data_IF_776400284034
#
_entry.id   IF_776400284034
#
_cell.length_a   1.000
_cell.length_b   1.000
_cell.length_c   1.000
_cell.angle_alpha   90.00
_cell.angle_beta   90.00
_cell.angle_gamma   90.00
#
_symmetry.space_group_name_H-M   'P 1'
#
loop_
_entity.id
_entity.type
_entity.pdbx_description
1 polymer ?
#
# COMPACT_ATOMS: atom_id res chain seq x y z
N UNK A 1 10.36 19.64 7.69
CA UNK A 1 10.44 18.42 8.49
C UNK A 1 11.45 17.97 8.17
N UNK A 2 12.44 17.32 8.79
CA UNK A 2 13.54 16.15 8.77
C UNK A 2 12.98 14.70 8.17
N UNK A 3 13.42 14.79 7.16
CA UNK A 3 12.89 13.55 6.55
C UNK A 3 14.23 12.44 5.70
N UNK A 4 13.95 11.22 6.56
CA UNK A 4 14.60 9.99 5.77
C UNK A 4 13.39 9.27 5.41
N UNK A 5 14.26 8.53 3.79
CA UNK A 5 13.05 7.58 2.80
C UNK A 5 14.30 6.23 2.78
N UNK A 6 13.94 4.99 2.75
CA UNK A 6 14.33 3.76 2.91
C UNK A 6 13.56 3.53 0.99
N UNK A 7 14.56 2.94 0.47
CA UNK A 7 14.06 2.83 -1.16
C UNK A 7 14.35 1.21 -1.22
N UNK A 8 13.87 0.18 -1.96
CA UNK A 8 14.67 -0.72 -1.88
C UNK A 8 15.76 -0.98 -3.43
N UNK A 9 14.85 -0.35 -5.05
CA UNK A 9 15.40 -0.32 -5.79
C UNK A 9 16.35 0.73 -5.88
N UNK A 10 17.76 0.50 -6.11
CA UNK A 10 18.62 1.11 -6.37
C UNK A 10 18.63 2.72 -7.55
N UNK A 11 18.16 2.54 -8.28
CA UNK A 11 17.91 2.70 -9.66
C UNK A 11 16.68 4.45 -9.02
N UNK A 12 16.04 3.71 -8.20
CA UNK A 12 14.34 4.97 -7.78
C UNK A 12 15.19 5.91 -6.63
N UNK A 13 16.32 4.96 -5.91
CA UNK A 13 17.00 5.82 -5.12
C UNK A 13 17.82 7.21 -5.77
N UNK A 14 18.75 6.39 -6.69
CA UNK A 14 19.46 7.67 -7.64
C UNK A 14 18.36 8.89 -8.40
N UNK A 15 17.19 8.06 -8.44
CA UNK A 15 16.47 9.83 -8.97
C UNK A 15 15.80 10.63 -7.44
N UNK A 16 15.69 9.74 -6.86
CA UNK A 16 15.19 10.03 -5.36
C UNK A 16 16.57 11.63 -4.88
N UNK A 17 17.54 10.79 -5.07
CA UNK A 17 18.62 11.54 -4.49
C UNK A 17 19.12 12.78 -5.51
N UNK A 18 18.82 12.85 -6.46
CA UNK A 18 18.82 13.86 -7.78
C UNK A 18 17.78 14.88 -7.58
N UNK A 19 16.76 14.75 -7.16
CA UNK A 19 15.35 15.41 -7.26
C UNK A 19 15.35 15.97 -5.73
N UNK A 20 15.50 15.37 -4.59
CA UNK A 20 15.62 16.39 -3.47
C UNK A 20 16.97 15.94 -2.58
N UNK A 21 17.64 16.69 -2.48
CA UNK A 21 19.32 16.52 -2.04
C UNK A 21 19.39 17.16 -0.42
N UNK A 22 17.65 17.42 0.56
CA UNK A 22 17.72 17.55 1.64
C UNK A 22 17.42 16.49 2.36
N UNK A 23 16.79 15.16 1.47
CA UNK A 23 16.51 14.03 2.19
C UNK A 23 17.13 13.05 2.20
N UNK A 24 17.98 12.55 3.92
CA UNK A 24 18.35 11.51 4.35
C UNK A 24 18.02 10.33 3.51
N UNK A 25 18.45 9.61 2.57
CA UNK A 25 17.75 8.66 1.14
C UNK A 25 19.10 7.31 1.51
N UNK A 26 18.72 6.20 1.97
CA UNK A 26 19.52 4.94 2.36
C UNK A 26 18.44 4.18 1.07
N UNK A 27 19.51 2.49 0.91
CA UNK A 27 18.95 1.71 -0.19
C UNK A 27 19.27 1.21 1.23
N UNK A 28 17.70 0.16 1.29
CA UNK A 28 17.20 -1.02 2.57
C UNK A 28 15.43 -1.19 1.65
N UNK A 29 15.58 -2.35 2.71
CA UNK A 29 14.17 -3.04 2.68
C UNK A 29 13.30 -2.86 4.11
N UNK A 30 12.07 -2.64 3.67
CA UNK A 30 11.21 -2.47 4.79
C UNK A 30 11.32 -3.80 5.73
N UNK A 31 11.59 -4.77 5.46
CA UNK A 31 11.83 -6.31 6.24
C UNK A 31 12.87 -5.97 7.01
N UNK A 32 13.67 -4.83 7.04
CA UNK A 32 14.37 -5.06 8.01
C UNK A 32 15.32 -3.57 7.91
N UNK A 33 14.70 -2.67 8.77
CA UNK A 33 15.29 -1.17 9.17
C UNK A 33 16.14 -1.16 10.32
N UNK A 34 17.67 -2.14 10.28
CA UNK A 34 18.32 -2.38 12.07
C UNK A 34 19.46 -1.05 11.40
N UNK A 35 19.41 -0.73 10.54
CA UNK A 35 19.79 1.34 10.53
C UNK A 35 19.68 1.94 11.31
N UNK A 36 18.58 2.14 11.79
CA UNK A 36 17.72 3.01 12.34
C UNK A 36 17.27 2.06 13.76
N UNK A 37 17.55 2.85 15.25
CA UNK A 37 17.57 2.82 16.25
C UNK A 37 15.68 3.08 16.40
N UNK A 38 15.28 1.94 18.12
CA UNK A 38 13.98 2.06 17.82
C UNK A 38 13.68 3.24 18.57
N UNK A 39 12.41 3.45 18.36
CA UNK A 39 11.94 4.62 18.36
C UNK A 39 11.87 6.25 18.33
N UNK A 40 12.75 6.36 16.49
CA UNK A 40 13.15 6.86 15.90
C UNK A 40 12.36 8.32 15.30
N UNK A 41 11.17 7.61 14.61
CA UNK A 41 10.03 8.74 13.73
C UNK A 41 9.41 8.52 14.56
N UNK A 42 8.37 9.95 14.67
CA UNK A 42 7.96 10.85 15.20
C UNK A 42 6.42 10.30 14.22
N UNK A 43 7.07 9.99 12.39
CA UNK A 43 5.77 9.80 11.92
C UNK A 43 6.61 8.84 10.33
N UNK A 44 5.44 7.59 9.66
CA UNK A 44 6.37 7.24 9.06
C UNK A 44 5.08 6.50 7.98
N UNK A 45 5.58 6.62 6.75
CA UNK A 45 5.02 6.79 5.63
C UNK A 45 5.29 5.02 4.88
N UNK A 46 4.48 4.39 4.95
CA UNK A 46 4.40 2.85 4.24
C UNK A 46 3.81 2.67 3.23
N UNK A 47 4.08 3.55 2.07
CA UNK A 47 3.57 3.41 0.74
C UNK A 47 4.67 2.54 -0.09
N UNK A 48 4.05 1.38 -0.56
CA UNK A 48 4.58 0.64 -1.10
C UNK A 48 5.07 -0.99 -0.80
N UNK A 49 5.59 -1.13 0.34
CA UNK A 49 5.90 -3.00 0.44
C UNK A 49 4.86 -3.22 0.67
N UNK A 50 3.84 -2.75 1.00
CA UNK A 50 3.00 -4.14 1.53
C UNK A 50 2.08 -4.80 0.36
N UNK A 51 1.86 -4.09 -1.08
CA UNK A 51 1.42 -4.52 -2.45
C UNK A 51 2.51 -5.33 -2.93
N UNK A 52 3.87 -5.58 -2.22
CA UNK A 52 4.88 -5.88 -2.73
C UNK A 52 5.62 -7.36 -2.10
N UNK A 53 4.88 -7.21 -0.94
CA UNK A 53 5.05 -8.39 -0.07
C UNK A 53 4.22 -9.26 -0.22
N UNK A 54 4.34 -10.65 -0.64
CA UNK A 54 3.27 -11.47 -0.89
C UNK A 54 2.76 -12.53 0.23
N UNK A 55 3.71 -12.66 1.05
CA UNK A 55 3.40 -13.72 2.21
C UNK A 55 2.86 -12.84 3.52
N UNK A 56 1.84 -13.21 4.43
CA UNK A 56 1.31 -12.49 5.69
C UNK A 56 2.13 -12.55 6.60
N UNK A 57 3.55 -13.57 6.57
CA UNK A 57 4.69 -13.04 7.43
C UNK A 57 5.41 -12.05 7.41
N UNK A 58 5.69 -11.79 5.57
CA UNK A 58 6.72 -10.85 5.61
C UNK A 58 5.84 -9.34 5.75
N UNK A 59 4.64 -9.89 5.83
CA UNK A 59 3.48 -8.51 5.81
C UNK A 59 3.65 -7.93 7.29
N UNK A 60 3.34 -8.79 8.32
CA UNK A 60 3.69 -8.68 9.66
C UNK A 60 4.85 -8.08 10.06
N UNK A 61 5.94 -8.82 9.49
CA UNK A 61 7.42 -8.47 9.51
C UNK A 61 7.79 -6.60 9.41
N UNK A 62 7.22 -6.46 8.18
CA UNK A 62 7.66 -5.18 7.90
C UNK A 62 6.90 -4.46 9.08
N UNK A 63 5.56 -4.78 8.96
CA UNK A 63 4.87 -3.61 10.04
C UNK A 63 5.76 -3.64 11.85
N UNK A 64 5.91 -5.01 11.73
CA UNK A 64 6.72 -5.20 13.31
C UNK A 64 8.09 -4.00 13.51
N UNK A 65 8.81 -4.01 12.03
CA UNK A 65 10.29 -2.85 11.96
C UNK A 65 9.76 -2.08 11.76
N UNK A 66 8.56 -1.94 11.64
CA UNK A 66 8.36 -0.10 10.91
C UNK A 66 7.43 0.38 12.70
N UNK A 67 6.75 -0.48 13.55
CA UNK A 67 6.43 -0.01 15.12
C UNK A 67 7.78 -0.10 15.49
N UNK A 68 8.78 -0.97 15.54
CA UNK A 68 10.04 -0.59 16.29
C UNK A 68 10.81 0.60 16.30
N UNK A 69 10.85 1.08 14.79
CA UNK A 69 11.37 2.47 14.97
C UNK A 69 10.33 3.80 15.01
N UNK A 70 9.51 3.17 15.29
CA UNK A 70 8.30 4.41 15.44
C UNK A 70 8.23 4.96 17.12
N UNK A 71 7.75 5.89 17.36
CA UNK A 71 8.06 6.91 18.70
C UNK A 71 6.56 5.87 19.67
N UNK A 72 6.17 6.17 20.52
CA UNK A 72 5.19 6.04 21.41
C UNK A 72 3.87 5.97 20.78
N UNK A 73 4.20 7.50 20.44
CA UNK A 73 3.02 8.65 20.23
C UNK A 73 3.52 8.70 19.00
N UNK A 74 3.80 8.01 18.07
CA UNK A 74 3.99 8.13 16.64
C UNK A 74 2.94 8.03 15.66
N UNK A 75 2.67 8.02 14.48
CA UNK A 75 1.79 7.12 13.55
C UNK A 75 2.30 6.57 12.40
N UNK A 76 1.74 5.79 11.82
CA UNK A 76 2.20 5.33 10.69
C UNK A 76 0.48 5.33 9.48
N UNK A 77 1.13 5.42 8.58
CA UNK A 77 0.48 5.82 7.66
C UNK A 77 0.62 4.64 6.38
N UNK A 78 -0.22 3.67 5.98
CA UNK A 78 0.15 2.38 5.36
C UNK A 78 -0.77 2.16 4.19
N UNK A 79 -0.07 2.08 3.24
CA UNK A 79 -1.01 1.80 2.03
C UNK A 79 -1.18 0.36 1.66
N UNK A 80 -2.41 -0.23 0.96
CA UNK A 80 -3.13 -1.31 0.51
C UNK A 80 -3.33 -1.40 -1.05
N UNK A 81 -3.70 -2.32 -1.37
CA UNK A 81 -3.89 -2.40 -2.86
C UNK A 81 -5.32 -3.53 -2.71
N UNK A 82 -6.36 -2.72 -3.24
CA UNK A 82 -7.66 -3.76 -2.27
C UNK A 82 -8.34 -4.39 -3.60
N UNK A 83 -8.61 -5.98 -3.10
CA UNK A 83 -8.81 -7.13 -4.16
C UNK A 83 -10.26 -6.63 -4.69
N UNK A 84 -11.39 -6.08 -4.45
CA UNK A 84 -12.29 -5.80 -4.73
C UNK A 84 -12.56 -4.74 -5.84
N UNK A 85 -11.17 -4.04 -5.68
CA UNK A 85 -10.76 -2.95 -6.98
C UNK A 85 -10.44 -3.81 -8.16
N UNK A 86 -9.16 -4.35 -7.75
CA UNK A 86 -8.89 -5.29 -8.85
C UNK A 86 -10.16 -6.30 -9.52
N UNK A 87 -10.93 -6.94 -8.93
CA UNK A 87 -11.81 -7.57 -9.25
C UNK A 87 -13.02 -7.21 -9.96
N UNK A 88 -13.30 -5.78 -9.70
CA UNK A 88 -14.43 -5.10 -9.85
C UNK A 88 -13.87 -4.24 -11.62
N UNK A 89 -12.44 -3.99 -11.44
CA UNK A 89 -12.03 -3.46 -12.70
C UNK A 89 -11.70 -4.06 -13.84
N UNK A 90 -10.06 -4.56 -12.85
CA UNK A 90 -9.64 -6.03 -14.15
C UNK A 90 -10.76 -6.97 -14.44
N UNK A 91 -11.10 -7.34 -13.17
CA UNK A 91 -12.37 -8.74 -13.71
C UNK A 91 -13.17 -8.74 -14.40
N UNK A 92 -14.22 -7.52 -13.77
CA UNK A 92 -15.81 -7.45 -14.40
C UNK A 92 -15.50 -6.34 -15.35
N UNK A 93 -15.33 -4.93 -15.59
CA UNK A 93 -14.97 -3.96 -16.15
C UNK A 93 -14.41 -4.22 -17.56
N UNK A 94 -13.25 -4.73 -17.28
CA UNK A 94 -12.20 -5.29 -18.48
C UNK A 94 -12.58 -6.49 -18.71
N UNK A 95 -13.87 -7.39 -18.77
CA UNK A 95 -13.94 -8.53 -18.87
C UNK A 95 -12.71 -9.93 -18.67
N UNK A 96 -12.18 -9.71 -17.78
CA UNK A 96 -11.05 -11.05 -17.43
C UNK A 96 -11.28 -11.63 -16.73
N UNK A 97 -12.87 -11.70 -15.85
CA UNK A 97 -13.39 -12.59 -14.80
C UNK A 97 -13.03 -14.07 -15.16
N UNK A 98 -13.36 -14.51 -16.51
CA UNK A 98 -13.94 -15.82 -16.87
C UNK A 98 -12.21 -16.25 -16.42
N UNK A 99 -10.98 -15.91 -17.66
CA UNK A 99 -9.89 -15.99 -17.72
C UNK A 99 -9.21 -16.34 -16.38
N UNK A 100 -9.50 -15.19 -15.25
CA UNK A 100 -8.89 -15.39 -14.00
C UNK A 100 -9.06 -16.54 -12.98
N UNK A 101 -10.57 -17.03 -13.39
CA UNK A 101 -10.91 -17.56 -12.82
C UNK A 101 -10.76 -19.15 -13.14
N UNK A 102 -10.28 -19.33 -14.36
CA UNK A 102 -9.90 -20.50 -14.96
C UNK A 102 -8.37 -20.90 -14.90
N UNK A 103 -7.48 -19.54 -15.04
CA UNK A 103 -5.89 -19.49 -14.39
C UNK A 103 -5.78 -19.64 -13.25
N UNK A 104 -6.28 -19.91 -12.44
CA UNK A 104 -6.11 -19.82 -10.84
C UNK A 104 -5.87 -18.59 -9.90
N UNK A 105 -5.98 -17.27 -11.24
CA UNK A 105 -5.33 -16.17 -10.71
C UNK A 105 -6.95 -15.84 -10.03
N UNK A 106 -8.01 -15.89 -9.45
CA UNK A 106 -8.72 -16.17 -8.83
C UNK A 106 -9.38 -17.14 -8.06
N UNK A 107 -9.61 -17.00 -6.76
CA UNK A 107 -10.26 -18.18 -6.35
C UNK A 107 -12.13 -18.29 -6.17
N UNK A 108 -12.73 -19.51 -5.77
CA UNK A 108 -14.33 -19.46 -6.01
C UNK A 108 -15.01 -18.45 -5.04
N UNK A 109 -13.81 -17.25 -4.71
CA UNK A 109 -14.61 -16.63 -3.56
C UNK A 109 -14.12 -15.19 -3.82
N UNK A 110 -13.79 -15.06 -5.18
CA UNK A 110 -13.17 -13.61 -5.92
C UNK A 110 -12.11 -12.85 -5.33
N UNK A 111 -10.67 -13.90 -4.83
CA UNK A 111 -9.96 -13.30 -4.05
C UNK A 111 -8.70 -13.78 -4.68
N UNK A 112 -7.90 -12.71 -5.04
CA UNK A 112 -7.17 -12.80 -6.02
C UNK A 112 -5.60 -13.50 -5.01
N UNK A 113 -5.27 -14.46 -6.42
CA UNK A 113 -4.58 -15.28 -6.31
C UNK A 113 -3.27 -14.91 -6.26
N UNK A 114 -2.16 -14.03 -5.66
CA UNK A 114 -0.86 -13.24 -6.15
C UNK A 114 0.48 -14.32 -6.27
N UNK A 115 1.44 -14.39 -6.75
CA UNK A 115 2.41 -15.31 -7.36
C UNK A 115 3.84 -13.97 -7.29
N UNK A 116 4.61 -14.44 -6.89
CA UNK A 116 5.49 -13.76 -6.93
C UNK A 116 6.33 -13.20 -8.36
N UNK A 117 5.70 -13.57 -9.21
CA UNK A 117 5.80 -12.99 -10.91
C UNK A 117 4.99 -12.49 -10.81
N UNK A 118 3.95 -11.98 -10.02
CA UNK A 118 2.81 -10.50 -10.46
C UNK A 118 3.46 -9.31 -9.66
N UNK A 119 3.25 -8.38 -10.33
CA UNK A 119 3.19 -7.15 -9.77
C UNK A 119 2.60 -6.38 -8.62
N UNK A 120 1.80 -6.80 -7.95
CA UNK A 120 1.04 -6.17 -6.60
C UNK A 120 0.26 -7.68 -6.37
N UNK A 121 0.34 -7.51 -4.69
CA UNK A 121 -0.54 -8.44 -3.96
C UNK A 121 -1.71 -7.63 -3.80
N UNK A 122 -3.06 -8.37 -3.37
CA UNK A 122 -4.02 -7.29 -3.02
C UNK A 122 -4.89 -8.22 -1.48
N UNK A 123 -5.40 -7.04 -1.02
CA UNK A 123 -5.62 -7.65 0.15
C UNK A 123 -7.29 -6.55 0.20
N UNK A 124 -8.18 -7.68 1.54
CA UNK A 124 -9.63 -7.25 1.84
C UNK A 124 -9.38 -6.73 3.02
N UNK A 125 -10.47 -6.00 3.37
CA UNK A 125 -10.53 -5.26 4.83
C UNK A 125 -10.22 -5.64 6.31
N UNK A 126 -10.61 -7.19 6.03
CA UNK A 126 -10.26 -8.37 7.01
C UNK A 126 -8.92 -8.76 7.37
N UNK A 127 -8.15 -8.72 5.85
CA UNK A 127 -6.61 -8.84 6.28
C UNK A 127 -5.73 -7.94 6.64
N UNK A 128 -6.25 -6.56 6.43
CA UNK A 128 -5.64 -5.47 6.97
C UNK A 128 -5.77 -5.46 8.49
N UNK A 129 -7.16 -5.88 8.76
CA UNK A 129 -7.46 -6.07 10.81
C UNK A 129 -6.30 -7.30 11.02
N UNK A 130 -6.45 -8.16 10.33
CA UNK A 130 -5.58 -9.51 10.94
C UNK A 130 -4.05 -9.26 11.15
N UNK A 131 -3.51 -8.03 10.04
CA UNK A 131 -2.15 -8.08 10.19
C UNK A 131 -1.98 -6.95 11.02
N UNK A 132 -2.79 -5.86 11.33
CA UNK A 132 -2.54 -4.68 12.02
C UNK A 132 -2.72 -5.64 13.82
N UNK A 133 -3.00 -6.40 14.13
CA UNK A 133 -3.63 -7.22 14.91
C UNK A 133 -2.20 -8.06 14.84
N UNK A 134 -1.95 -8.56 14.31
CA UNK A 134 -0.68 -9.75 14.25
C UNK A 134 0.44 -9.01 14.70
N UNK A 135 1.18 -7.42 14.01
CA UNK A 135 1.49 -6.57 14.40
C UNK A 135 1.71 -5.97 15.57
N UNK A 136 0.36 -6.10 16.43
CA UNK A 136 0.23 -5.24 17.87
C UNK A 136 -0.08 -3.40 17.54
N UNK A 137 -0.75 -3.34 16.46
CA UNK A 137 -0.91 -1.62 16.04
C UNK A 137 -2.53 -1.18 16.09
N UNK A 138 -2.87 -0.41 16.73
CA UNK A 138 -3.45 -0.05 16.98
C UNK A 138 -4.37 1.21 15.66
N UNK A 139 -5.71 0.82 15.65
CA UNK A 139 -6.34 1.40 14.24
C UNK A 139 -6.95 2.77 14.75
N UNK A 140 -6.35 3.87 14.03
CA UNK A 140 -6.90 5.31 14.01
C UNK A 140 -7.81 5.38 13.32
N UNK A 141 -7.83 5.06 11.42
CA UNK A 141 -8.65 5.65 10.64
C UNK A 141 -8.46 4.60 9.66
N UNK A 142 -9.20 4.07 8.64
CA UNK A 142 -9.34 3.77 7.23
C UNK A 142 -9.62 4.55 6.00
N UNK A 143 -9.05 4.85 5.45
CA UNK A 143 -9.69 6.11 4.11
C UNK A 143 -9.37 5.45 2.75
N UNK A 144 -9.84 5.74 1.67
CA UNK A 144 -10.14 5.47 0.63
C UNK A 144 -9.21 6.52 -0.31
N UNK A 145 -8.14 6.27 -0.58
CA UNK A 145 -7.54 7.55 -1.25
C UNK A 145 -8.35 8.09 -2.33
N UNK A 146 -8.58 7.43 -3.06
CA UNK A 146 -9.64 8.02 -4.30
C UNK A 146 -10.87 8.12 -4.50
N UNK A 147 -11.04 6.57 -3.93
CA UNK A 147 -12.48 6.50 -4.01
C UNK A 147 -13.23 5.58 -4.75
N UNK A 148 -14.15 6.15 -5.95
CA UNK A 148 -14.68 5.69 -6.93
C UNK A 148 -14.25 6.42 -8.15
N UNK A 149 -13.54 7.86 -7.81
CA UNK A 149 -13.02 8.77 -9.00
C UNK A 149 -11.98 8.35 -9.68
N UNK A 150 -11.37 7.21 -9.55
CA UNK A 150 -10.41 6.22 -11.12
C UNK A 150 -11.63 5.97 -11.63
N UNK A 151 -12.42 5.15 -11.54
CA UNK A 151 -13.38 4.71 -12.71
C UNK A 151 -14.55 5.52 -13.01
N UNK A 152 -14.73 6.38 -12.28
CA UNK A 152 -15.55 7.38 -12.84
C UNK A 152 -15.03 8.77 -13.29
N UNK A 153 -13.73 8.57 -13.98
CA UNK A 153 -13.06 9.70 -14.54
C UNK A 153 -14.02 10.41 -15.70
N UNK A 154 -14.58 9.81 -16.24
CA UNK A 154 -15.22 9.83 -17.33
C UNK A 154 -16.42 10.89 -16.72
N UNK A 155 -17.28 10.48 -15.96
CA UNK A 155 -18.08 11.02 -15.14
C UNK A 155 -18.01 12.80 -14.64
N UNK A 156 -16.83 12.18 -14.08
CA UNK A 156 -16.22 13.34 -12.92
C UNK A 156 -15.79 14.36 -13.88
N UNK A 157 -15.33 14.50 -15.30
CA UNK A 157 -14.33 14.57 -16.20
C UNK A 157 -16.08 16.24 -17.24
N UNK A 158 -17.08 15.34 -16.92
CA UNK A 158 -18.25 15.43 -17.32
C UNK A 158 -19.21 16.75 -16.18
N UNK A 159 -18.77 16.76 -15.43
CA UNK A 159 -19.27 17.23 -13.77
C UNK A 159 -19.28 18.93 -13.94
N UNK A 160 -19.95 19.51 -13.78
CA UNK A 160 -19.86 21.05 -13.81
C UNK A 160 -18.56 21.55 -12.49
N UNK A 161 -18.16 22.72 -12.14
CA UNK A 161 -16.99 22.91 -11.05
C UNK A 161 -17.78 22.67 -9.91
N UNK A 162 -19.57 23.09 -9.87
CA UNK A 162 -20.22 23.12 -8.30
C UNK A 162 -20.45 21.71 -7.88
N UNK A 163 -20.48 21.04 -9.18
CA UNK A 163 -21.08 19.55 -8.98
C UNK A 163 -19.84 18.27 -8.48
N UNK A 164 -18.89 19.08 -9.30
CA UNK A 164 -17.08 18.22 -8.44
C UNK A 164 -16.82 18.54 -6.86
N UNK A 165 -17.08 19.89 -6.80
CA UNK A 165 -17.07 20.21 -5.22
C UNK A 165 -17.92 19.64 -4.65
N UNK A 166 -19.47 19.08 -4.39
CA UNK A 166 -19.89 18.15 -3.70
C UNK A 166 -19.46 16.72 -3.65
N UNK A 167 -18.77 16.37 -4.98
CA UNK A 167 -18.67 14.95 -5.12
C UNK A 167 -17.00 14.95 -4.02
N UNK A 168 -16.46 15.58 -3.87
CA UNK A 168 -15.16 15.53 -2.84
C UNK A 168 -15.57 15.93 -1.59
#
# INVERSE_FOLDING_TARGET
YDVTAVELVKYNLGILKKKNSSVKAYQGNALKLSRFPDKEFDLIILFGPMYHLYTKEDKVKALMEVKRVLKDEGAILVAYTMNEYSVLVYGFRENHIQECLENGKLDANYRVCPSPEDLYDYVRLEDMEALRHAAGLEHVQTISADGPADYMRRELNAMSEEMFAKFI
#
